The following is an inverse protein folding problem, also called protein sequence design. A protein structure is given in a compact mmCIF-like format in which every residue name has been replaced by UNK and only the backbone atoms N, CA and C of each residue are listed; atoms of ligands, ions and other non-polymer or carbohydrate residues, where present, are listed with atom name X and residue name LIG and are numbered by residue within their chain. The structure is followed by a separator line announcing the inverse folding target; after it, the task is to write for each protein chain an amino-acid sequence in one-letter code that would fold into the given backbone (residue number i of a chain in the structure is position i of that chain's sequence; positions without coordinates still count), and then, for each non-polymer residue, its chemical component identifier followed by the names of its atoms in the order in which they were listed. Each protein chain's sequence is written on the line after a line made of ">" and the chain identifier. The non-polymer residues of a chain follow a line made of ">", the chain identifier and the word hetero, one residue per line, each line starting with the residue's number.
data_IF_840798986656
#
_entry.id   IF_840798986656
#
_cell.length_a   1.000
_cell.length_b   1.000
_cell.length_c   1.000
_cell.angle_alpha   90.00
_cell.angle_beta   90.00
_cell.angle_gamma   90.00
#
_symmetry.space_group_name_H-M   'P 1'
#
loop_
_entity.id
_entity.type
_entity.pdbx_description
1 polymer ?
#
# COMPACT_ATOMS: atom_id res chain seq x y z
N UNK A 1 14.13 -11.09 8.96
CA UNK A 1 13.29 -12.55 8.68
C UNK A 1 11.54 -12.34 8.72
N UNK A 2 11.15 -10.83 9.15
CA UNK A 2 9.60 -10.75 9.10
C UNK A 2 9.06 -11.40 9.78
N UNK A 3 9.31 -11.99 10.94
CA UNK A 3 8.73 -13.59 11.77
C UNK A 3 8.99 -12.16 13.33
N UNK A 4 9.62 -11.19 13.75
CA UNK A 4 9.59 -10.63 14.79
C UNK A 4 9.07 -8.85 14.94
N UNK A 5 8.02 -8.85 13.78
CA UNK A 5 7.59 -8.37 14.10
C UNK A 5 6.75 -8.06 15.62
N UNK A 6 7.08 -7.51 16.78
CA UNK A 6 5.78 -7.72 17.74
C UNK A 6 5.18 -6.35 17.95
N UNK A 7 3.93 -6.66 18.34
CA UNK A 7 3.22 -5.23 18.91
C UNK A 7 2.37 -5.00 17.61
N UNK A 8 0.86 -4.02 18.11
CA UNK A 8 0.25 -3.90 16.86
C UNK A 8 1.07 -2.34 16.20
N UNK A 9 0.74 -3.16 14.43
CA UNK A 9 0.90 -1.71 13.73
C UNK A 9 0.69 -0.54 13.62
N UNK A 10 1.42 0.42 14.12
CA UNK A 10 1.03 1.48 14.34
C UNK A 10 -0.37 2.12 12.64
N UNK A 11 -0.96 3.12 12.91
CA UNK A 11 -1.53 3.88 11.96
C UNK A 11 -1.15 5.31 11.86
N UNK A 12 -0.95 5.83 10.77
CA UNK A 12 -0.51 6.98 10.27
C UNK A 12 -1.26 8.31 9.56
N UNK A 13 -1.25 9.51 9.72
CA UNK A 13 -2.58 10.07 8.31
C UNK A 13 -1.21 9.90 7.63
N UNK A 14 -1.47 10.91 6.11
CA UNK A 14 -0.91 10.11 4.94
C UNK A 14 0.71 10.74 5.16
N UNK A 15 0.66 11.97 5.45
CA UNK A 15 1.68 12.83 6.11
C UNK A 15 2.58 11.97 7.28
N UNK A 16 2.14 12.08 8.15
CA UNK A 16 2.75 11.22 9.19
C UNK A 16 3.90 9.72 8.86
N UNK A 17 2.89 9.10 8.03
CA UNK A 17 3.23 8.20 6.94
C UNK A 17 4.81 8.57 6.00
N UNK A 18 4.55 9.59 5.52
CA UNK A 18 6.00 9.96 5.31
C UNK A 18 6.88 9.87 5.32
N UNK A 19 6.89 10.88 6.77
CA UNK A 19 7.52 11.12 7.69
C UNK A 19 8.15 10.09 8.40
N UNK A 20 7.36 9.31 8.94
CA UNK A 20 7.31 8.17 9.54
C UNK A 20 8.93 7.23 8.67
N UNK A 21 8.68 7.27 7.06
CA UNK A 21 9.55 6.33 6.64
C UNK A 21 11.07 7.47 6.33
N UNK A 22 10.83 8.73 6.51
CA UNK A 22 12.22 9.33 6.44
C UNK A 22 12.69 9.32 8.15
N UNK A 23 12.15 8.91 9.02
CA UNK A 23 12.52 8.74 10.35
C UNK A 23 12.71 7.08 10.62
N UNK A 24 12.53 6.31 9.88
CA UNK A 24 12.88 5.23 10.11
C UNK A 24 13.94 4.89 9.03
N UNK A 25 14.62 5.48 8.01
CA UNK A 25 15.79 5.31 7.35
C UNK A 25 16.91 5.99 8.11
N UNK A 26 16.67 7.50 8.52
CA UNK A 26 17.73 8.03 9.45
C UNK A 26 17.66 7.20 11.00
N UNK A 27 16.95 6.43 11.14
CA UNK A 27 17.11 5.90 12.47
C UNK A 27 18.42 4.33 12.27
N UNK A 28 18.62 3.95 11.07
CA UNK A 28 19.21 3.05 9.96
C UNK A 28 18.48 1.90 9.45
N UNK A 29 17.37 2.13 9.70
CA UNK A 29 15.97 1.13 9.08
C UNK A 29 15.91 -0.13 9.32
N UNK A 30 16.43 -1.43 8.42
CA UNK A 30 16.52 -2.71 8.80
C UNK A 30 17.07 -3.43 7.75
N UNK A 31 17.73 -4.72 7.42
CA UNK A 31 18.65 -5.55 6.70
C UNK A 31 19.71 -4.39 6.22
N UNK A 32 20.29 -3.91 6.86
CA UNK A 32 21.29 -2.81 6.65
C UNK A 32 20.82 -1.76 5.33
N UNK A 33 19.28 -1.26 4.87
CA UNK A 33 18.86 -0.69 4.24
C UNK A 33 18.60 0.69 4.93
N UNK A 34 18.03 1.70 4.42
CA UNK A 34 18.27 3.03 4.51
C UNK A 34 17.45 3.61 3.35
N UNK A 35 17.16 2.80 2.65
CA UNK A 35 15.91 3.53 1.56
C UNK A 35 14.33 3.08 1.46
N UNK A 36 13.83 3.05 2.87
CA UNK A 36 12.40 2.60 2.61
C UNK A 36 11.22 3.96 2.56
N UNK A 37 10.57 3.89 1.41
CA UNK A 37 9.51 4.54 1.16
C UNK A 37 8.19 4.32 1.18
N UNK A 38 7.26 5.15 1.17
CA UNK A 38 5.82 4.52 1.07
C UNK A 38 5.48 4.24 -0.23
N UNK A 39 5.46 3.43 -0.29
CA UNK A 39 4.74 2.52 -1.41
C UNK A 39 4.13 3.39 -2.67
N UNK A 40 4.45 3.09 -4.01
CA UNK A 40 3.85 4.23 -5.09
C UNK A 40 2.46 3.09 -5.28
N UNK A 41 1.42 3.81 -5.69
CA UNK A 41 -0.27 2.90 -5.91
C UNK A 41 0.21 1.94 -6.85
N UNK A 42 1.49 1.67 -7.48
CA UNK A 42 1.65 0.93 -8.90
C UNK A 42 2.42 -0.61 -7.80
N UNK A 43 2.98 -0.10 -6.77
CA UNK A 43 3.88 -1.08 -5.73
C UNK A 43 2.63 -1.55 -5.34
N UNK A 44 1.59 -1.03 -4.40
CA UNK A 44 0.89 -1.82 -3.27
C UNK A 44 -0.43 -2.61 -4.70
N UNK A 45 -0.21 -2.22 -5.56
CA UNK A 45 -1.01 -3.11 -6.82
C UNK A 45 -0.59 -4.27 -7.22
N UNK A 46 1.12 -4.28 -7.64
CA UNK A 46 1.72 -5.18 -7.40
C UNK A 46 1.53 -6.27 -7.03
N UNK A 47 0.98 -6.49 -5.45
CA UNK A 47 1.31 -7.17 -4.40
C UNK A 47 -0.28 -7.97 -3.99
N UNK A 48 -1.08 -7.40 -4.79
CA UNK A 48 -2.35 -7.65 -5.12
C UNK A 48 -2.41 -9.19 -5.63
N UNK A 49 -2.88 -9.97 -4.63
CA UNK A 49 -3.76 -11.53 -4.90
C UNK A 49 -5.03 -11.84 -4.54
N UNK A 50 -5.64 -12.08 -6.24
CA UNK A 50 -6.58 -12.73 -6.10
C UNK A 50 -6.91 -14.37 -6.71
N UNK A 51 -6.95 -15.45 -5.69
CA UNK A 51 -7.11 -16.80 -6.21
C UNK A 51 -8.14 -16.79 -7.67
N UNK A 52 -8.85 -16.21 -7.58
CA UNK A 52 -10.05 -16.62 -8.64
C UNK A 52 -10.10 -15.30 -9.49
N UNK A 53 -8.47 -14.82 -9.68
CA UNK A 53 -8.88 -13.50 -10.98
C UNK A 53 -9.20 -12.18 -10.15
N UNK A 54 -8.95 -11.38 -11.61
CA UNK A 54 -9.54 -10.31 -11.13
C UNK A 54 -10.46 -9.85 -12.15
N UNK A 55 -11.37 -9.32 -11.60
CA UNK A 55 -12.78 -8.45 -12.73
C UNK A 55 -12.83 -6.82 -13.05
N UNK A 56 -13.60 -6.27 -13.44
CA UNK A 56 -13.41 -4.69 -13.74
C UNK A 56 -11.82 -4.83 -14.12
N UNK A 57 -11.12 -3.06 -14.63
CA UNK A 57 -10.45 -1.98 -14.93
C UNK A 57 -10.59 -1.27 -13.96
N UNK A 58 -9.22 -1.24 -13.60
CA UNK A 58 -8.92 0.05 -12.44
C UNK A 58 -7.65 0.80 -13.78
N UNK A 59 -7.57 2.40 -13.40
CA UNK A 59 -6.88 3.39 -13.82
C UNK A 59 -5.96 3.75 -12.90
N UNK A 60 -4.62 3.44 -12.88
CA UNK A 60 -3.37 4.20 -11.76
C UNK A 60 -2.61 4.80 -12.46
N UNK A 61 -2.28 5.78 -11.20
CA UNK A 61 -0.80 6.67 -11.99
C UNK A 61 0.39 5.60 -11.60
N UNK A 62 1.39 5.62 -12.70
CA UNK A 62 2.63 5.10 -12.40
C UNK A 62 3.48 5.45 -12.04
N UNK A 63 5.30 5.09 -11.55
CA UNK A 63 5.91 5.71 -10.98
C UNK A 63 6.60 6.62 -12.37
N UNK A 64 6.53 6.60 -13.38
CA UNK A 64 6.74 7.49 -14.37
C UNK A 64 5.77 8.42 -15.07
N UNK A 65 4.63 9.23 -14.06
CA UNK A 65 3.80 10.28 -14.31
C UNK A 65 3.03 9.62 -15.39
N UNK A 66 3.00 8.40 -15.94
CA UNK A 66 1.68 8.25 -16.87
C UNK A 66 0.81 7.11 -16.14
N UNK A 67 -0.07 6.73 -17.17
CA UNK A 67 -1.22 5.86 -16.56
C UNK A 67 -0.88 4.62 -16.79
N UNK A 68 -1.57 3.15 -15.98
CA UNK A 68 -2.37 1.86 -16.34
C UNK A 68 -2.90 1.36 -16.17
N UNK A 69 -3.84 0.50 -17.28
CA UNK A 69 -4.61 -0.09 -17.03
C UNK A 69 -3.97 -1.04 -16.08
N UNK A 70 -4.94 -1.77 -15.11
CA UNK A 70 -4.74 -3.08 -14.62
C UNK A 70 -6.45 -3.88 -13.39
N UNK A 71 -6.30 -4.69 -13.40
CA UNK A 71 -7.28 -5.55 -13.13
C UNK A 71 -8.01 -4.77 -11.76
N UNK A 72 -9.20 -4.89 -11.77
CA UNK A 72 -10.33 -4.29 -10.76
C UNK A 72 -10.00 -4.45 -9.27
N UNK A 73 -10.66 -5.39 -8.94
CA UNK A 73 -11.15 -6.43 -7.84
C UNK A 73 -11.33 -7.85 -7.92
N UNK A 74 -11.14 -8.57 -6.88
CA UNK A 74 -11.67 -9.96 -7.11
C UNK A 74 -12.70 -10.96 -7.40
N UNK A 75 -12.51 -11.55 -8.61
CA UNK A 75 -13.73 -12.11 -9.10
C UNK A 75 -14.54 -13.08 -8.48
N UNK A 76 -16.08 -13.04 -7.80
CA UNK A 76 -16.70 -13.81 -7.37
C UNK A 76 -17.47 -13.03 -6.00
N UNK A 77 -18.25 -13.82 -5.28
CA UNK A 77 -18.84 -13.16 -4.25
C UNK A 77 -18.17 -13.54 -2.80
N UNK A 78 -17.92 -12.75 -1.77
CA UNK A 78 -17.12 -12.98 -0.55
C UNK A 78 -16.03 -11.65 -0.30
N UNK A 79 -15.34 -12.01 0.96
CA UNK A 79 -13.99 -11.51 1.43
C UNK A 79 -12.96 -11.84 0.90
N UNK A 80 -12.20 -12.02 -0.45
CA UNK A 80 -10.97 -12.44 -0.52
C UNK A 80 -10.28 -11.96 -0.05
N UNK A 81 -9.06 -12.33 0.71
CA UNK A 81 -7.87 -11.86 1.26
C UNK A 81 -7.11 -11.41 -0.22
N UNK A 82 -6.70 -10.15 -0.38
CA UNK A 82 -6.01 -9.95 -1.91
C UNK A 82 -4.37 -9.71 -2.19
N UNK A 83 -4.00 -10.49 -0.29
CA UNK A 83 -2.91 -10.48 -0.34
C UNK A 83 -1.90 -11.73 -0.09
N UNK A 84 -0.88 -12.14 -0.41
CA UNK A 84 -0.15 -13.56 -0.16
C UNK A 84 0.17 -13.31 0.99
N UNK A 85 -0.29 -13.89 2.51
CA UNK A 85 -0.21 -13.79 3.65
C UNK A 85 1.13 -14.38 4.18
N UNK A 86 1.78 -15.90 3.20
CA UNK A 86 2.66 -16.91 3.35
C UNK A 86 4.07 -15.98 2.79
N UNK A 87 4.19 -14.99 1.98
CA UNK A 87 4.87 -14.00 1.60
C UNK A 87 5.16 -12.46 2.19
N UNK A 88 3.96 -12.09 2.90
CA UNK A 88 3.61 -10.98 3.48
C UNK A 88 3.04 -11.07 4.85
N UNK A 89 3.55 -11.94 5.70
CA UNK A 89 3.48 -12.10 7.27
C UNK A 89 2.35 -11.16 8.01
N UNK A 90 1.74 -10.96 8.92
CA UNK A 90 0.98 -10.17 9.34
C UNK A 90 0.15 -9.03 8.54
N UNK A 91 -0.05 -8.79 7.60
CA UNK A 91 -0.66 -7.87 6.87
C UNK A 91 -2.14 -8.02 7.11
N UNK A 92 -2.59 -7.08 7.94
CA UNK A 92 -4.09 -6.86 8.34
C UNK A 92 -5.03 -6.60 7.17
N UNK A 93 -5.99 -7.12 7.17
CA UNK A 93 -7.08 -6.97 6.32
C UNK A 93 -7.74 -5.47 6.58
N UNK A 94 -6.97 -4.57 6.01
CA UNK A 94 -7.42 -3.02 5.91
C UNK A 94 -6.47 -2.55 4.82
N UNK A 95 -7.12 -0.71 5.12
CA UNK A 95 -6.61 0.27 4.02
C UNK A 95 -4.72 0.13 4.36
N UNK A 96 -3.96 0.32 3.09
CA UNK A 96 -2.72 0.88 3.36
C UNK A 96 -2.01 2.31 2.39
N UNK A 97 -1.41 2.94 3.26
CA UNK A 97 -1.04 4.20 1.89
C UNK A 97 -0.55 4.24 0.96
N UNK A 98 -0.86 4.64 -0.25
CA UNK A 98 0.70 4.87 -0.98
C UNK A 98 1.27 6.37 -1.15
N UNK A 99 2.22 6.28 -1.26
CA UNK A 99 2.98 7.90 -1.61
C UNK A 99 2.68 8.35 -2.72
N UNK A 100 1.28 7.97 -3.68
CA UNK A 100 0.74 8.79 -4.73
C UNK A 100 -0.23 9.76 -4.72
N UNK A 101 0.26 10.63 -5.40
CA UNK A 101 -0.94 12.16 -5.14
C UNK A 101 -1.84 11.05 -6.00
N UNK A 102 -3.03 12.49 -5.92
CA UNK A 102 -4.52 12.18 -6.09
C UNK A 102 -4.83 13.17 -6.88
N UNK A 103 -4.83 12.98 -8.12
CA UNK A 103 -5.46 14.13 -9.14
C UNK A 103 -6.17 15.35 -8.96
N UNK A 104 -7.33 14.66 -8.30
CA UNK A 104 -8.43 15.07 -8.16
C UNK A 104 -8.87 16.06 -6.74
N UNK A 105 -8.00 16.37 -5.89
CA UNK A 105 -8.01 17.40 -4.47
C UNK A 105 -6.88 16.77 -3.30
N UNK A 106 -6.26 18.28 -3.41
CA UNK A 106 -5.29 18.39 -2.17
C UNK A 106 -5.59 17.70 -0.51
N UNK A 107 -6.60 17.34 -0.66
CA UNK A 107 -7.24 16.60 0.63
C UNK A 107 -7.11 14.72 0.85
N UNK A 108 -7.00 14.33 -0.17
CA UNK A 108 -7.04 12.75 -0.11
C UNK A 108 -5.64 12.23 -0.75
N UNK A 109 -5.73 10.82 -0.51
CA UNK A 109 -4.64 10.32 -1.11
C UNK A 109 -5.11 9.13 -1.09
N UNK A 110 -4.55 8.47 -1.99
CA UNK A 110 -4.80 6.53 -2.40
C UNK A 110 -4.19 6.10 -1.74
N UNK A 111 -5.49 4.72 -1.18
CA UNK A 111 -5.32 3.84 -0.68
C UNK A 111 -5.48 2.30 -1.03
N UNK A 112 -4.69 1.22 -0.99
CA UNK A 112 -5.35 -0.20 -1.55
C UNK A 112 -6.25 -0.32 0.45
N UNK A 113 -7.28 -1.40 -0.25
CA UNK A 113 -7.90 -2.17 1.01
C UNK A 113 -7.54 -3.55 0.38
N UNK A 114 -6.49 -4.44 1.24
CA UNK A 114 -6.80 -5.77 1.47
C UNK A 114 -7.66 -6.72 1.13
N UNK A 115 -8.41 -5.60 1.86
CA UNK A 115 -9.87 -7.02 2.27
C UNK A 115 -10.96 -6.58 1.01
N UNK A 116 -10.90 -5.75 0.18
CA UNK A 116 -11.68 -6.27 -0.88
C UNK A 116 -11.32 -5.75 -2.56
N UNK A 117 -9.38 -5.91 -2.36
CA UNK A 117 -8.53 -6.03 -3.11
C UNK A 117 -8.75 -4.36 -3.80
N UNK A 118 -9.64 -3.45 -3.67
CA UNK A 118 -9.81 -2.11 -4.01
C UNK A 118 -9.32 -1.03 -3.73
N UNK A 119 -8.80 0.13 -5.08
CA UNK A 119 -8.11 1.00 -4.33
C UNK A 119 -9.09 2.11 -3.79
N UNK A 120 -9.19 2.91 -3.17
CA UNK A 120 -9.64 4.12 -2.90
C UNK A 120 -9.42 5.20 -3.17
N UNK A 121 -9.60 6.62 -2.65
CA UNK A 121 -9.06 7.56 -1.81
C UNK A 121 -9.62 7.92 -0.87
N UNK A 122 -8.82 8.56 0.64
CA UNK A 122 -9.55 8.55 1.68
C UNK A 122 -8.69 10.00 2.23
N UNK A 123 -9.04 10.53 2.93
CA UNK A 123 -8.81 12.31 3.01
C UNK A 123 -7.67 11.77 4.18
N UNK A 124 -6.28 12.61 3.79
CA UNK A 124 -4.96 12.49 4.13
C UNK A 124 -4.79 12.91 5.42
N UNK A 125 -6.06 13.47 6.43
CA UNK A 125 -6.16 12.89 7.74
C UNK A 125 -6.82 11.81 8.59
N UNK A 126 -6.73 10.71 8.07
CA UNK A 126 -7.53 9.28 8.33
C UNK A 126 -6.36 8.53 9.26
N UNK A 127 -6.30 7.86 9.98
CA UNK A 127 -5.48 7.04 10.23
C UNK A 127 -5.51 5.71 9.64
N UNK A 128 -4.41 5.46 8.54
CA UNK A 128 -4.22 4.19 7.69
C UNK A 128 -3.13 3.36 8.26
N UNK A 129 -2.74 2.06 7.66
CA UNK A 129 -1.68 1.19 8.11
C UNK A 129 -0.52 1.80 6.41
N UNK A 130 0.59 1.54 6.81
CA UNK A 130 1.75 1.71 6.02
C UNK A 130 2.47 0.44 5.74
N UNK A 131 3.26 -0.02 4.94
CA UNK A 131 3.77 -1.23 4.40
C UNK A 131 5.14 -0.20 3.59
N UNK A 132 6.01 -0.45 4.29
CA UNK A 132 7.63 0.42 3.71
C UNK A 132 8.05 -0.72 2.23
N UNK A 133 8.55 0.17 1.35
CA UNK A 133 9.02 -0.91 0.31
C UNK A 133 10.29 -0.11 0.19
N UNK A 134 11.22 -0.79 -0.49
CA UNK A 134 12.55 -0.18 -0.80
C UNK A 134 12.96 0.59 -2.34
N UNK A 135 12.73 1.59 -2.10
CA UNK A 135 13.10 2.63 -3.69
C UNK A 135 13.63 2.01 -4.43
N UNK A 136 12.98 1.91 -5.52
CA UNK A 136 13.69 1.57 -7.02
C UNK A 136 14.69 2.52 -7.35
N UNK A 137 15.75 2.62 -7.19
CA UNK A 137 16.96 3.66 -7.84
C UNK A 137 17.16 3.50 -9.61
#
# INVERSE_FOLDING_TARGET
>A
DGNTCTGAAKKYTWQQALDAAKAFNSNGGVGGFTDWVVPHIEDLYSIRYCSTGFEGKETIPTKVGKTKTIGGWCKGEGYQRTINQTIFPNTKDSGYWSSSPVAYGSYSAWIVHFYYGSDGYVNKNVNSYVRLVRSSQ
#
